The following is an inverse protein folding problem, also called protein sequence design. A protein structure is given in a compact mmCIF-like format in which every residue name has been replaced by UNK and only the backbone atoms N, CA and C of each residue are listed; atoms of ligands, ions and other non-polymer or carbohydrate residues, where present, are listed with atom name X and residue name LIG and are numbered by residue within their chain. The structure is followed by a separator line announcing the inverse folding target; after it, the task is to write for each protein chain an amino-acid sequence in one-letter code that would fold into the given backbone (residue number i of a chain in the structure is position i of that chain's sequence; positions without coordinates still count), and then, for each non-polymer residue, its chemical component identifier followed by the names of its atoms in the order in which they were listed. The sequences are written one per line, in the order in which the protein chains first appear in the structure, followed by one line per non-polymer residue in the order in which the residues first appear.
data_IF_739954678016
#
_entry.id   IF_739954678016
#
_cell.length_a   1.000
_cell.length_b   1.000
_cell.length_c   1.000
_cell.angle_alpha   90.00
_cell.angle_beta   90.00
_cell.angle_gamma   90.00
#
_symmetry.space_group_name_H-M   'P 1'
#
loop_
_entity.id
_entity.type
_entity.pdbx_description
1 polymer ?
#
# COMPACT_ATOMS: atom_id res chain seq x y z
N UNK A 1 -8.75 16.56 30.10
CA UNK A 1 -8.92 15.16 29.02
C UNK A 1 -7.58 15.97 28.02
N UNK A 2 -6.90 15.00 27.32
CA UNK A 2 -5.90 14.93 26.77
C UNK A 2 -6.10 13.84 25.76
N UNK A 3 -6.13 13.89 24.52
CA UNK A 3 -6.33 13.09 22.99
C UNK A 3 -6.00 13.43 21.78
N UNK A 4 -5.79 13.27 20.99
CA UNK A 4 -6.01 13.35 19.17
C UNK A 4 -7.26 13.41 18.63
N UNK A 5 -7.52 14.75 17.75
CA UNK A 5 -8.47 14.91 17.57
C UNK A 5 -9.37 14.62 16.26
N UNK A 6 -9.44 12.66 16.13
CA UNK A 6 -9.50 11.93 15.63
C UNK A 6 -10.76 12.44 14.50
N UNK A 7 -12.30 12.54 15.59
CA UNK A 7 -13.06 11.81 14.96
C UNK A 7 -14.06 13.48 15.35
N UNK A 8 -14.54 14.23 14.81
CA UNK A 8 -15.51 15.62 14.92
C UNK A 8 -16.67 15.26 14.87
N UNK A 9 -16.69 14.02 15.82
CA UNK A 9 -18.33 13.49 16.82
C UNK A 9 -17.44 12.85 17.74
N UNK A 10 -18.56 13.03 19.19
CA UNK A 10 -18.24 12.21 20.28
C UNK A 10 -17.95 13.25 21.47
N UNK A 11 -17.20 12.45 22.59
CA UNK A 11 -17.33 13.65 23.88
C UNK A 11 -16.15 14.35 23.67
N UNK A 12 -15.36 14.09 23.26
CA UNK A 12 -13.72 14.99 23.06
C UNK A 12 -14.22 15.73 22.24
N UNK A 13 -14.54 15.42 20.87
CA UNK A 13 -15.09 16.84 19.94
C UNK A 13 -15.97 17.62 20.94
N UNK A 14 -17.40 17.60 21.98
CA UNK A 14 -17.62 18.29 22.34
C UNK A 14 -16.85 18.82 23.48
N UNK A 15 -16.01 18.42 24.31
CA UNK A 15 -15.81 19.22 25.03
C UNK A 15 -14.76 20.75 24.39
N UNK A 16 -14.46 20.57 23.20
CA UNK A 16 -13.42 21.50 22.30
C UNK A 16 -15.09 22.44 21.80
N UNK A 17 -16.20 21.82 21.54
CA UNK A 17 -17.28 22.72 21.10
C UNK A 17 -18.51 23.29 21.27
N UNK A 18 -19.27 22.09 21.35
CA UNK A 18 -20.56 22.16 22.14
C UNK A 18 -20.48 22.21 23.73
N UNK A 19 -19.84 21.76 24.31
CA UNK A 19 -19.47 21.64 25.74
C UNK A 19 -18.23 22.92 26.36
N UNK A 20 -17.48 23.28 25.80
CA UNK A 20 -16.74 24.26 25.82
C UNK A 20 -16.77 25.91 26.03
N UNK A 21 -16.13 26.64 26.73
CA UNK A 21 -16.77 28.12 27.33
C UNK A 21 -16.39 29.07 26.31
N UNK A 22 -17.14 29.61 25.55
CA UNK A 22 -17.24 30.62 24.57
C UNK A 22 -17.82 31.91 24.88
N UNK A 23 -17.80 32.99 23.97
CA UNK A 23 -18.54 34.00 24.13
C UNK A 23 -20.27 33.44 23.89
N UNK A 24 -20.18 32.63 23.43
CA UNK A 24 -21.61 32.52 23.01
C UNK A 24 -22.00 31.01 23.33
N UNK A 25 -21.31 30.68 24.81
CA UNK A 25 -21.69 29.37 25.80
C UNK A 25 -21.02 29.57 26.84
N UNK A 26 -21.03 30.77 27.41
CA UNK A 26 -20.73 31.42 29.14
C UNK A 26 -20.40 30.42 29.95
N UNK A 27 -21.58 29.43 30.12
CA UNK A 27 -21.82 28.19 31.14
C UNK A 27 -21.39 26.46 30.47
N UNK A 28 -20.20 26.76 29.52
CA UNK A 28 -19.25 25.45 29.36
C UNK A 28 -18.89 25.42 30.21
N UNK A 29 -18.76 23.92 30.37
CA UNK A 29 -17.92 23.27 31.57
C UNK A 29 -16.26 22.74 31.03
N UNK A 30 -15.98 22.99 30.04
CA UNK A 30 -14.80 22.22 29.20
C UNK A 30 -14.04 23.95 29.00
N UNK A 31 -12.18 24.31 29.24
CA UNK A 31 -11.45 25.10 28.65
C UNK A 31 -10.77 24.26 27.81
N UNK A 32 -11.39 24.75 26.26
CA UNK A 32 -10.97 23.83 25.10
C UNK A 32 -9.23 25.03 24.83
N UNK A 33 -8.47 23.80 24.79
CA UNK A 33 -6.84 24.37 24.14
C UNK A 33 -6.38 23.27 23.25
N UNK A 34 -6.06 23.68 22.06
CA UNK A 34 -5.47 23.53 20.79
C UNK A 34 -4.44 23.65 20.61
N UNK A 35 -3.43 22.89 20.43
CA UNK A 35 -2.03 22.51 20.81
C UNK A 35 -1.66 22.69 19.09
N UNK A 36 -1.39 23.50 18.32
CA UNK A 36 -0.69 23.90 17.22
C UNK A 36 0.77 23.30 17.08
N UNK A 37 1.23 22.77 16.48
CA UNK A 37 3.09 22.72 16.51
C UNK A 37 3.43 23.67 15.82
N UNK A 38 2.39 24.26 14.83
CA UNK A 38 3.05 25.44 13.97
C UNK A 38 3.15 26.55 14.61
N UNK A 39 2.97 26.80 15.81
CA UNK A 39 3.01 27.98 16.99
C UNK A 39 3.80 27.67 18.16
N UNK A 40 4.38 26.56 18.25
CA UNK A 40 5.12 26.07 19.14
C UNK A 40 6.75 26.51 19.00
N UNK A 41 7.31 27.35 19.97
CA UNK A 41 8.51 27.69 19.61
C UNK A 41 9.89 26.06 19.83
N UNK A 42 9.09 24.94 20.00
CA UNK A 42 10.32 23.89 20.06
C UNK A 42 10.55 23.80 18.84
N UNK A 43 9.37 23.56 17.94
CA UNK A 43 8.69 22.83 16.39
C UNK A 43 9.83 23.23 15.30
N UNK A 44 10.74 22.99 14.66
CA UNK A 44 11.79 23.72 13.88
C UNK A 44 10.49 23.60 12.29
N UNK A 45 10.80 24.77 11.55
CA UNK A 45 10.26 25.03 10.57
C UNK A 45 10.94 23.26 9.14
N UNK A 46 12.06 23.09 9.69
CA UNK A 46 12.30 21.80 8.95
C UNK A 46 11.41 20.72 9.01
N UNK A 47 11.31 20.74 10.47
CA UNK A 47 10.12 19.59 11.09
C UNK A 47 8.50 19.34 10.31
N UNK A 48 8.44 20.94 10.22
CA UNK A 48 6.60 21.33 9.46
C UNK A 48 7.25 20.56 7.71
N UNK A 49 7.89 20.96 7.66
CA UNK A 49 8.35 20.78 6.09
C UNK A 49 8.31 19.18 6.12
N UNK A 50 8.68 18.41 6.91
CA UNK A 50 8.65 16.91 6.95
C UNK A 50 7.68 16.07 7.23
N UNK A 51 6.48 17.20 7.93
CA UNK A 51 5.35 16.61 7.88
C UNK A 51 4.49 16.61 6.79
N UNK A 52 4.65 17.97 6.36
CA UNK A 52 3.87 18.34 4.73
C UNK A 52 4.11 17.81 3.78
N UNK A 53 4.95 17.02 3.73
CA UNK A 53 5.86 15.97 3.14
C UNK A 53 4.98 14.32 3.06
N UNK A 54 5.34 14.15 4.26
CA UNK A 54 4.69 12.85 4.83
C UNK A 54 3.72 12.62 5.06
N UNK A 55 2.64 13.10 5.43
CA UNK A 55 1.11 13.67 5.36
C UNK A 55 0.34 13.89 4.51
N UNK A 56 1.22 14.14 2.96
CA UNK A 56 0.32 14.49 1.71
C UNK A 56 -0.26 16.06 1.55
N UNK A 57 0.39 17.17 2.42
CA UNK A 57 -0.20 17.81 2.76
C UNK A 57 -1.19 18.73 3.53
N UNK A 58 -1.50 20.01 3.72
CA UNK A 58 -1.95 21.00 5.09
C UNK A 58 -3.47 20.31 5.68
N UNK A 59 -4.21 20.51 4.41
CA UNK A 59 -5.46 19.52 4.32
C UNK A 59 -5.26 18.13 4.55
N UNK A 60 -4.45 17.39 4.71
CA UNK A 60 -4.86 15.94 4.79
C UNK A 60 -4.93 15.75 6.66
N UNK A 61 -6.13 14.32 6.44
CA UNK A 61 -6.57 14.58 8.20
C UNK A 61 -5.01 13.76 8.77
N UNK A 62 -4.37 13.00 8.29
CA UNK A 62 -2.86 13.53 9.43
C UNK A 62 -2.06 14.33 9.72
N UNK A 63 -2.23 15.38 8.80
CA UNK A 63 -1.64 16.82 9.39
C UNK A 63 -2.70 17.65 9.84
N UNK A 64 -3.22 17.99 9.99
CA UNK A 64 -4.73 18.85 10.40
C UNK A 64 -4.82 17.94 12.17
N UNK A 65 -5.04 16.80 12.48
CA UNK A 65 -5.01 15.96 13.70
C UNK A 65 -3.70 16.00 14.89
N UNK A 66 -2.57 15.78 13.55
CA UNK A 66 -0.88 15.15 14.45
C UNK A 66 -0.37 16.78 14.08
N UNK A 67 -0.45 17.71 13.64
CA UNK A 67 0.21 19.05 13.62
C UNK A 67 -0.61 20.06 13.88
N UNK A 68 -1.47 20.38 13.53
CA UNK A 68 -2.94 21.07 13.72
C UNK A 68 -3.65 20.85 15.14
N UNK A 69 -3.23 20.11 15.17
CA UNK A 69 -4.61 19.49 16.53
C UNK A 69 -5.81 20.01 16.05
N UNK A 70 -6.33 19.83 15.21
CA UNK A 70 -7.55 20.22 14.52
C UNK A 70 -8.14 19.08 14.26
N UNK A 71 -9.98 19.31 14.57
CA UNK A 71 -10.80 17.77 14.35
C UNK A 71 -10.58 17.48 13.08
N UNK A 72 -10.77 16.52 11.95
CA UNK A 72 -10.42 16.76 10.49
C UNK A 72 -12.28 16.48 10.20
N UNK A 73 -12.37 17.98 9.36
CA UNK A 73 -13.83 18.28 8.52
C UNK A 73 -14.94 16.96 8.21
N UNK A 74 -13.75 15.82 7.93
CA UNK A 74 -14.64 14.44 7.53
C UNK A 74 -14.10 13.62 7.94
N UNK A 75 -14.96 12.28 8.36
CA UNK A 75 -14.78 10.99 8.98
C UNK A 75 -13.92 10.20 8.00
N UNK A 76 -14.66 10.33 6.85
CA UNK A 76 -14.54 9.06 6.13
C UNK A 76 -14.17 9.55 4.52
N UNK A 77 -13.41 9.66 3.99
CA UNK A 77 -12.72 10.24 2.93
C UNK A 77 -12.12 8.99 2.05
N UNK A 78 -12.77 9.32 0.67
CA UNK A 78 -11.98 8.19 -0.30
C UNK A 78 -10.41 8.99 -0.34
N UNK A 79 -9.47 7.86 -0.69
CA UNK A 79 -8.15 7.62 -0.72
C UNK A 79 -7.62 8.79 -2.02
N UNK A 80 -8.50 8.23 -3.05
CA UNK A 80 -8.49 9.08 -3.87
C UNK A 80 -9.32 9.73 -5.11
N UNK A 81 -9.47 10.94 -5.42
CA UNK A 81 -10.53 11.29 -6.87
C UNK A 81 -10.31 10.93 -7.85
N UNK A 82 -11.57 10.21 -8.51
CA UNK A 82 -11.74 9.81 -10.21
C UNK A 82 -10.64 10.85 -11.18
N UNK A 83 -10.38 11.94 -10.91
CA UNK A 83 -9.73 12.79 -12.00
C UNK A 83 -8.42 12.53 -11.59
N UNK A 84 -8.09 12.26 -10.44
CA UNK A 84 -6.54 11.94 -9.80
C UNK A 84 -6.38 10.90 -10.27
N UNK A 85 -7.07 9.40 -10.50
CA UNK A 85 -6.82 8.13 -11.53
C UNK A 85 -6.99 8.31 -12.63
N UNK A 86 -8.00 9.02 -13.24
CA UNK A 86 -7.74 9.22 -14.88
C UNK A 86 -6.80 10.06 -15.41
N UNK A 87 -6.19 11.00 -14.79
CA UNK A 87 -4.73 11.66 -14.72
C UNK A 87 -3.77 10.66 -14.98
N UNK A 88 -3.86 10.34 -13.76
CA UNK A 88 -2.32 9.04 -13.73
C UNK A 88 -2.28 8.23 -14.52
N UNK A 89 -3.88 7.72 -14.97
CA UNK A 89 -3.63 6.46 -16.36
C UNK A 89 -2.76 7.22 -17.36
N UNK A 90 -2.79 8.67 -17.85
CA UNK A 90 -2.33 9.24 -19.01
C UNK A 90 -0.95 9.64 -18.93
N UNK A 91 -0.67 10.28 -17.83
CA UNK A 91 0.71 10.84 -17.08
C UNK A 91 1.73 9.62 -17.82
N UNK A 92 2.99 10.59 -18.25
CA UNK A 92 4.24 9.99 -18.71
C UNK A 92 4.52 9.96 -17.07
N UNK A 93 5.10 8.55 -16.78
CA UNK A 93 5.75 8.51 -15.38
C UNK A 93 7.26 7.85 -16.10
N UNK A 94 8.50 8.41 -15.33
CA UNK A 94 10.25 8.06 -16.29
C UNK A 94 10.76 7.33 -15.03
N UNK A 95 10.96 6.20 -15.21
CA UNK A 95 11.56 5.17 -14.28
C UNK A 95 12.41 5.27 -14.44
N UNK A 96 13.29 4.93 -13.08
CA UNK A 96 14.89 5.15 -12.99
C UNK A 96 15.80 4.08 -13.90
N UNK A 97 17.07 4.36 -14.22
CA UNK A 97 17.92 3.55 -14.80
C UNK A 97 18.11 1.95 -14.28
N UNK A 98 17.82 1.70 -12.98
CA UNK A 98 17.92 0.03 -12.54
C UNK A 98 16.32 0.28 -12.12
N UNK A 99 15.09 -0.34 -13.00
CA UNK A 99 14.33 -0.85 -12.92
C UNK A 99 13.99 -1.83 -13.20
N UNK A 100 13.24 -3.10 -12.80
CA UNK A 100 12.71 -4.57 -12.40
C UNK A 100 11.55 -4.30 -12.94
N UNK A 101 11.23 -5.81 -13.60
CA UNK A 101 9.74 -6.65 -13.79
C UNK A 101 9.09 -7.29 -11.79
N UNK A 102 8.10 -6.52 -12.01
CA UNK A 102 7.24 -7.03 -10.83
C UNK A 102 5.21 -7.24 -11.55
N UNK A 103 5.62 -8.62 -11.32
CA UNK A 103 4.03 -9.31 -11.27
C UNK A 103 3.36 -9.30 -9.97
N UNK A 104 1.86 -8.58 -9.92
CA UNK A 104 1.32 -9.06 -8.58
C UNK A 104 -0.34 -9.72 -8.91
N UNK A 105 -0.35 -10.04 -8.06
CA UNK A 105 -1.91 -11.36 -8.19
C UNK A 105 -2.45 -10.65 -7.00
N UNK A 106 -3.75 -10.99 -7.40
CA UNK A 106 -4.91 -10.79 -6.24
C UNK A 106 -6.08 -12.18 -6.59
N UNK A 107 -6.16 -12.80 -5.46
CA UNK A 107 -6.84 -14.42 -5.81
C UNK A 107 -7.75 -14.32 -5.50
N UNK A 108 -8.94 -14.62 -6.40
CA UNK A 108 -10.53 -14.95 -6.49
C UNK A 108 -10.63 -16.31 -5.57
N UNK A 109 -11.75 -16.35 -5.05
CA UNK A 109 -12.43 -17.35 -4.06
C UNK A 109 -13.29 -18.57 -4.73
N UNK A 110 -13.01 -18.70 -6.11
CA UNK A 110 -13.87 -19.62 -6.91
C UNK A 110 -15.44 -18.77 -7.52
N UNK A 111 -15.81 -17.13 -6.86
CA UNK A 111 -16.92 -16.71 -7.25
C UNK A 111 -16.43 -14.84 -7.55
N UNK A 112 -15.50 -14.37 -6.61
CA UNK A 112 -14.91 -13.53 -7.08
C UNK A 112 -13.88 -13.71 -8.28
N UNK A 113 -13.44 -12.78 -9.48
CA UNK A 113 -12.36 -12.88 -10.41
C UNK A 113 -11.06 -12.54 -9.53
N UNK A 114 -9.84 -13.38 -10.13
CA UNK A 114 -8.44 -13.15 -10.26
C UNK A 114 -7.98 -12.34 -11.05
N UNK A 115 -6.99 -11.12 -10.53
CA UNK A 115 -6.63 -10.08 -11.75
C UNK A 115 -4.62 -10.36 -11.20
N UNK A 116 -3.67 -10.42 -12.62
CA UNK A 116 -2.41 -10.25 -12.82
C UNK A 116 -2.29 -9.35 -13.26
N UNK A 117 -1.54 -8.60 -12.13
CA UNK A 117 -0.95 -6.93 -12.85
C UNK A 117 0.93 -7.27 -12.81
N UNK A 118 1.37 -7.04 -14.35
CA UNK A 118 2.44 -6.41 -14.30
C UNK A 118 2.93 -5.28 -14.62
N UNK A 119 4.00 -5.01 -14.03
CA UNK A 119 4.25 -3.43 -13.45
C UNK A 119 5.92 -3.45 -14.33
N UNK A 120 6.56 -2.43 -14.68
CA UNK A 120 7.75 -1.81 -14.20
C UNK A 120 7.81 -0.84 -13.17
N UNK A 121 8.72 -1.36 -12.70
CA UNK A 121 9.35 -0.70 -10.97
C UNK A 121 10.69 -0.22 -10.49
N UNK A 122 10.48 0.78 -10.27
CA UNK A 122 11.87 1.16 -9.82
C UNK A 122 11.89 2.01 -8.59
N UNK A 123 12.74 2.36 -8.16
CA UNK A 123 13.03 3.15 -6.44
C UNK A 123 12.30 2.55 -5.58
N UNK A 124 12.71 3.40 -4.34
CA UNK A 124 12.25 2.39 -2.93
C UNK A 124 11.62 3.30 -2.17
N UNK A 125 10.62 2.95 -1.55
CA UNK A 125 9.81 3.42 -0.65
C UNK A 125 8.55 4.63 -1.14
N UNK A 126 9.36 5.79 -0.77
CA UNK A 126 8.47 7.31 -0.93
C UNK A 126 9.06 7.91 -2.26
N UNK A 127 10.35 6.95 -2.70
CA UNK A 127 10.76 7.63 -3.98
C UNK A 127 10.23 6.42 -5.35
N UNK A 128 9.68 5.67 -4.42
CA UNK A 128 9.23 4.49 -5.99
C UNK A 128 8.36 4.53 -6.21
N UNK A 129 8.67 4.15 -8.16
CA UNK A 129 7.84 4.49 -9.32
C UNK A 129 7.30 3.26 -9.84
N UNK A 130 5.65 3.13 -10.23
CA UNK A 130 5.46 2.50 -10.96
C UNK A 130 4.85 2.21 -12.18
N UNK A 131 5.19 1.70 -13.28
CA UNK A 131 4.00 2.27 -14.58
C UNK A 131 3.82 0.38 -14.79
N UNK A 132 2.41 0.90 -15.28
CA UNK A 132 1.97 -0.32 -15.73
C UNK A 132 1.97 -1.46 -16.89
N UNK A 133 2.20 -2.34 -17.05
CA UNK A 133 2.61 -2.72 -18.15
C UNK A 133 1.45 -3.46 -19.02
N UNK A 134 0.91 -4.52 -17.67
CA UNK A 134 -0.29 -4.99 -18.67
C UNK A 134 -1.33 -5.57 -17.08
N UNK A 135 -2.57 -5.59 -17.46
CA UNK A 135 -3.43 -6.20 -16.31
C UNK A 135 -4.51 -7.33 -17.22
N UNK A 136 -4.35 -8.29 -16.26
CA UNK A 136 -4.86 -9.20 -17.20
C UNK A 136 -6.15 -9.89 -16.02
N UNK A 137 -7.54 -10.25 -16.15
CA UNK A 137 -8.63 -10.67 -15.42
C UNK A 137 -9.20 -11.96 -15.91
N UNK A 138 -8.51 -12.78 -14.75
CA UNK A 138 -9.34 -14.69 -15.06
C UNK A 138 -11.03 -14.24 -14.10
N UNK A 139 -11.85 -15.23 -14.76
CA UNK A 139 -13.30 -15.36 -14.43
C UNK A 139 -13.24 -16.09 -13.07
N UNK A 140 -13.87 -15.95 -12.54
CA UNK A 140 -14.09 -16.07 -10.92
C UNK A 140 -14.08 -18.06 -10.74
N UNK A 141 -14.86 -18.26 -11.92
CA UNK A 141 -14.83 -19.81 -11.67
C UNK A 141 -13.84 -20.53 -11.99
N UNK A 142 -12.59 -19.75 -12.61
CA UNK A 142 -11.21 -19.88 -12.48
C UNK A 142 -10.37 -20.67 -10.91
N UNK A 143 -10.24 -22.08 -11.20
CA UNK A 143 -9.22 -22.22 -10.05
C UNK A 143 -8.07 -21.83 -9.75
N UNK A 144 -7.52 -21.82 -8.28
CA UNK A 144 -6.48 -21.03 -7.32
C UNK A 144 -5.17 -21.56 -8.21
N UNK A 145 -5.30 -23.29 -8.86
CA UNK A 145 -4.21 -23.76 -9.56
C UNK A 145 -4.43 -23.34 -10.47
N UNK A 146 -5.07 -23.78 -11.64
CA UNK A 146 -5.37 -23.30 -13.10
C UNK A 146 -4.67 -21.65 -13.33
N UNK A 147 -5.19 -21.13 -12.19
CA UNK A 147 -4.52 -19.19 -12.33
C UNK A 147 -3.05 -18.98 -11.76
N UNK A 148 -2.37 -20.10 -10.87
CA UNK A 148 -1.18 -20.35 -10.68
C UNK A 148 0.18 -20.84 -12.32
N UNK A 149 -0.93 -21.64 -12.25
CA UNK A 149 -0.44 -22.49 -13.79
C UNK A 149 -0.12 -21.50 -14.91
N UNK A 150 -1.34 -20.43 -15.01
CA UNK A 150 -1.52 -19.03 -16.12
C UNK A 150 -0.46 -17.67 -15.63
N UNK A 151 -0.27 -17.97 -14.41
CA UNK A 151 0.86 -16.83 -13.84
C UNK A 151 2.18 -17.69 -14.43
N UNK A 152 2.22 -18.44 -13.99
CA UNK A 152 3.89 -19.21 -14.72
C UNK A 152 4.17 -19.25 -16.15
N UNK A 153 3.16 -19.41 -16.51
CA UNK A 153 3.34 -19.76 -17.99
C UNK A 153 3.67 -18.55 -18.61
N UNK A 154 2.53 -17.34 -18.11
CA UNK A 154 2.25 -15.40 -18.52
C UNK A 154 4.18 -15.44 -18.27
N UNK A 155 4.54 -15.20 -17.18
CA UNK A 155 5.86 -14.73 -16.50
C UNK A 155 7.34 -15.64 -16.72
N UNK A 156 7.02 -15.42 -17.99
CA UNK A 156 8.60 -15.95 -17.84
C UNK A 156 9.44 -15.01 -18.37
N UNK A 157 10.91 -15.69 -17.75
CA UNK A 157 12.62 -14.75 -18.40
C UNK A 157 12.41 -14.37 -19.22
N UNK A 158 12.06 -14.78 -20.72
CA UNK A 158 12.08 -14.28 -21.37
C UNK A 158 11.33 -12.92 -22.22
N UNK A 159 10.42 -13.49 -21.85
CA UNK A 159 9.75 -12.47 -21.42
C UNK A 159 9.40 -11.32 -20.82
N UNK A 160 10.11 -11.03 -19.60
CA UNK A 160 10.13 -10.39 -18.54
C UNK A 160 10.75 -11.17 -17.63
N UNK A 161 12.63 -10.72 -18.28
CA UNK A 161 13.76 -10.70 -17.18
C UNK A 161 13.65 -10.55 -15.92
N UNK A 162 14.30 -11.43 -14.82
CA UNK A 162 13.91 -11.26 -13.91
C UNK A 162 12.89 -10.52 -12.63
N UNK A 163 11.51 -10.93 -13.39
CA UNK A 163 10.50 -10.51 -13.16
C UNK A 163 10.24 -11.57 -11.38
N UNK A 164 9.83 -10.29 -10.77
CA UNK A 164 9.43 -10.86 -9.01
C UNK A 164 7.88 -10.93 -9.37
N UNK A 165 7.45 -12.13 -9.17
CA UNK A 165 5.85 -12.47 -8.66
C UNK A 165 5.81 -12.79 -7.44
N UNK A 166 4.45 -12.11 -7.30
CA UNK A 166 3.89 -11.87 -5.71
C UNK A 166 2.76 -11.84 -5.81
N UNK A 167 2.29 -12.61 -4.75
CA UNK A 167 0.75 -13.34 -4.69
C UNK A 167 -0.13 -13.21 -3.35
N UNK A 168 -1.11 -12.16 -3.53
CA UNK A 168 -2.03 -12.21 -2.01
C UNK A 168 -2.21 -13.37 -1.64
N UNK A 169 -1.30 -14.04 -0.49
CA UNK A 169 -1.37 -15.27 -0.07
C UNK A 169 -2.56 -15.65 1.23
N UNK A 170 -3.27 -14.07 1.93
CA UNK A 170 -4.44 -14.59 2.50
C UNK A 170 -5.32 -15.31 1.72
N UNK A 171 -5.95 -16.55 2.28
CA UNK A 171 -6.91 -17.27 1.72
C UNK A 171 -6.53 -17.98 0.55
N UNK A 172 -7.22 -17.98 -0.16
CA UNK A 172 -6.73 -19.12 -1.42
C UNK A 172 -6.04 -18.96 -2.28
N UNK A 173 -5.06 -17.42 -2.14
CA UNK A 173 -3.65 -17.43 -3.25
C UNK A 173 -2.87 -18.09 -2.31
N UNK A 174 -2.59 -18.99 -1.04
CA UNK A 174 -1.78 -19.49 -0.53
C UNK A 174 -1.65 -21.16 -1.12
N UNK A 175 -2.65 -21.51 -1.50
CA UNK A 175 -2.28 -22.65 -2.70
C UNK A 175 -1.92 -21.91 -4.01
N UNK A 176 -2.07 -21.17 -4.48
CA UNK A 176 -1.88 -20.57 -5.61
C UNK A 176 -0.34 -20.06 -5.72
N UNK A 177 0.47 -19.91 -4.93
CA UNK A 177 1.63 -19.77 -4.75
C UNK A 177 2.43 -21.50 -4.53
N UNK A 178 1.43 -22.25 -3.43
CA UNK A 178 2.23 -23.81 -3.43
C UNK A 178 2.35 -24.14 -4.71
N UNK A 179 1.17 -24.09 -5.89
CA UNK A 179 1.34 -24.37 -7.33
C UNK A 179 2.65 -23.78 -8.13
N UNK A 180 2.81 -22.48 -7.96
CA UNK A 180 3.76 -21.69 -8.68
C UNK A 180 5.31 -22.04 -8.02
N UNK A 181 5.14 -22.93 -6.60
CA UNK A 181 7.05 -23.31 -6.18
C UNK A 181 6.67 -24.78 -6.95
N UNK A 182 5.42 -25.97 -6.75
CA UNK A 182 6.01 -26.43 -7.62
C UNK A 182 5.93 -26.80 -8.65
N UNK A 183 5.97 -25.70 -9.91
CA UNK A 183 6.27 -25.33 -10.96
C UNK A 183 7.32 -24.71 -11.46
N UNK A 184 7.84 -24.58 -10.29
CA UNK A 184 9.37 -24.30 -10.12
C UNK A 184 9.77 -22.75 -10.26
N UNK A 185 8.70 -21.47 -9.81
CA UNK A 185 9.03 -20.95 -9.42
C UNK A 185 9.28 -19.69 -7.77
N UNK A 186 9.06 -18.79 -7.71
CA UNK A 186 9.45 -19.12 -6.04
C UNK A 186 8.89 -17.31 -5.97
N UNK A 187 7.88 -17.45 -5.79
CA UNK A 187 6.52 -15.91 -5.70
C UNK A 187 6.89 -15.57 -4.17
N UNK A 188 6.80 -14.63 -4.46
CA UNK A 188 6.65 -13.99 -2.65
C UNK A 188 5.32 -13.68 -2.18
N UNK A 189 5.10 -14.48 -1.12
CA UNK A 189 3.75 -14.02 -0.55
C UNK A 189 3.29 -13.09 0.23
N UNK A 190 2.56 -12.44 -0.17
CA UNK A 190 1.88 -10.68 0.69
C UNK A 190 0.79 -11.48 1.42
N UNK A 191 1.00 -11.30 2.72
CA UNK A 191 0.34 -10.88 3.52
C UNK A 191 -0.13 -9.79 4.00
N UNK A 192 -0.72 -8.98 3.58
CA UNK A 192 -0.91 -7.85 4.03
C UNK A 192 -1.75 -7.09 5.15
N UNK A 193 -2.48 -8.03 5.66
CA UNK A 193 -3.27 -7.91 7.07
C UNK A 193 -2.48 -8.17 8.00
N UNK A 194 -1.37 -7.85 8.03
CA UNK A 194 -0.30 -8.18 8.67
C UNK A 194 0.33 -6.93 9.37
N UNK A 195 0.66 -6.85 10.65
CA UNK A 195 1.63 -5.56 10.95
C UNK A 195 2.46 -5.22 10.62
N UNK A 196 3.40 -3.85 10.25
CA UNK A 196 4.14 -2.95 9.79
C UNK A 196 5.79 -4.47 10.51
N UNK A 197 6.66 -4.31 9.67
CA UNK A 197 8.01 -4.73 9.98
C UNK A 197 8.80 -3.25 10.85
N UNK A 198 8.79 -1.80 10.55
CA UNK A 198 9.57 -1.26 10.87
C UNK A 198 8.78 -0.23 12.00
N UNK A 199 9.46 0.27 13.20
CA UNK A 199 8.96 0.67 13.87
C UNK A 199 7.82 2.01 13.90
N UNK A 200 8.74 2.49 12.85
CA UNK A 200 8.18 4.01 12.71
C UNK A 200 6.79 3.57 11.72
N UNK A 201 6.56 3.01 10.96
CA UNK A 201 5.29 2.50 10.06
C UNK A 201 4.22 2.04 10.90
N UNK A 202 4.87 1.09 11.73
CA UNK A 202 3.94 0.53 12.56
C UNK A 202 2.59 1.83 14.00
N UNK A 203 3.71 2.83 14.16
CA UNK A 203 3.20 3.84 14.49
C UNK A 203 2.51 4.86 13.84
N UNK A 204 2.61 4.78 12.40
CA UNK A 204 1.34 5.52 11.09
C UNK A 204 0.65 5.18 10.82
N UNK A 205 0.92 3.37 10.78
CA UNK A 205 -0.27 2.45 9.82
C UNK A 205 -0.63 1.52 11.04
N UNK A 206 -1.89 0.73 10.70
CA UNK A 206 -2.17 -0.16 11.10
C UNK A 206 -1.76 -1.67 10.46
N UNK A 207 -1.76 -1.59 9.68
CA UNK A 207 -1.02 -2.78 8.76
C UNK A 207 -0.70 -2.18 7.37
N UNK A 208 0.15 -3.34 6.92
CA UNK A 208 0.84 -3.59 5.47
C UNK A 208 -0.28 -2.78 4.58
N UNK A 209 -1.55 -3.45 5.05
CA UNK A 209 -2.79 -3.01 3.65
C UNK A 209 -3.12 -1.44 3.85
N UNK A 210 -2.96 -0.77 4.95
CA UNK A 210 -2.74 0.51 5.12
C UNK A 210 -1.66 1.09 4.44
N UNK A 211 -0.53 0.71 4.38
CA UNK A 211 0.72 1.25 4.43
C UNK A 211 0.87 1.34 2.54
N UNK A 212 0.25 0.07 1.97
CA UNK A 212 0.20 -0.05 0.48
C UNK A 212 -0.36 0.96 0.38
N UNK A 213 -1.85 1.41 0.25
CA UNK A 213 -2.81 2.02 -0.14
C UNK A 213 -2.34 3.35 -0.36
N UNK A 214 -1.86 3.82 1.07
CA UNK A 214 -1.25 5.32 0.94
C UNK A 214 -0.16 5.35 0.24
N UNK A 215 0.53 4.53 0.82
CA UNK A 215 2.06 4.58 -0.44
C UNK A 215 1.99 4.60 -1.98
N UNK A 216 0.70 3.67 -2.36
CA UNK A 216 -0.13 4.16 -4.16
C UNK A 216 -0.71 5.53 -4.02
N UNK A 217 -0.98 5.95 -3.44
CA UNK A 217 -2.10 7.29 -3.48
C UNK A 217 -0.74 8.10 -3.51
N UNK A 218 0.15 8.21 -2.80
CA UNK A 218 0.88 9.15 -2.83
C UNK A 218 1.79 9.29 -3.95
N UNK A 219 1.90 8.63 -4.53
CA UNK A 219 2.83 7.89 -6.01
C UNK A 219 1.60 8.49 -6.95
N UNK A 220 0.58 7.91 -7.07
CA UNK A 220 -0.13 8.61 -7.88
C UNK A 220 -0.13 10.29 -7.83
N UNK A 221 -0.33 10.86 -6.63
CA UNK A 221 -0.38 12.40 -6.40
C UNK A 221 0.80 12.91 -6.91
N UNK A 222 2.03 12.80 -6.35
CA UNK A 222 3.21 12.81 -6.82
C UNK A 222 4.16 12.70 -8.23
N UNK A 223 3.11 11.64 -9.32
CA UNK A 223 3.14 11.63 -10.69
C UNK A 223 4.70 10.24 -10.70
N UNK A 224 4.13 9.61 -9.66
CA UNK A 224 5.01 8.28 -9.60
C UNK A 224 4.64 7.24 -9.86
N UNK A 225 3.30 7.01 -10.60
CA UNK A 225 2.58 6.26 -10.69
C UNK A 225 1.66 6.11 -11.60
N UNK A 226 1.99 4.99 -12.55
CA UNK A 226 0.85 5.50 -13.77
C UNK A 226 -0.19 4.37 -13.86
N UNK A 227 -1.18 4.06 -13.84
CA UNK A 227 -1.90 2.72 -13.66
C UNK A 227 -2.42 2.71 -15.05
N UNK A 228 -3.24 1.49 -15.18
CA UNK A 228 -3.73 1.50 -16.89
C UNK A 228 -5.00 2.16 -17.16
N UNK A 229 -5.41 1.95 -18.40
CA UNK A 229 -6.49 3.19 -18.75
C UNK A 229 -7.94 2.45 -18.38
N UNK A 230 -8.10 1.20 -18.34
CA UNK A 230 -9.36 0.63 -17.89
C UNK A 230 -9.96 1.24 -16.75
N UNK A 231 -11.16 2.27 -17.07
CA UNK A 231 -12.14 2.46 -16.60
C UNK A 231 -12.56 2.10 -15.18
N UNK A 232 -12.44 0.92 -14.88
CA UNK A 232 -12.46 -0.13 -13.58
C UNK A 232 -11.23 0.13 -12.66
N UNK A 233 -10.24 -0.18 -13.35
CA UNK A 233 -9.22 0.33 -12.29
C UNK A 233 -9.58 1.76 -11.34
N UNK A 234 -9.41 2.99 -12.48
CA UNK A 234 -9.78 4.00 -11.45
C UNK A 234 -10.87 4.40 -10.57
N UNK A 235 -12.02 3.56 -10.98
CA UNK A 235 -13.19 3.45 -10.74
C UNK A 235 -13.06 2.72 -9.30
N UNK A 236 -12.35 1.64 -9.11
CA UNK A 236 -11.66 0.93 -7.94
C UNK A 236 -10.48 1.80 -6.83
N UNK A 237 -10.07 2.07 -7.68
CA UNK A 237 -9.04 3.30 -6.61
C UNK A 237 -9.76 4.33 -5.94
N UNK A 238 -10.67 4.75 -6.91
CA UNK A 238 -11.25 6.14 -6.05
C UNK A 238 -12.44 5.54 -5.71
N UNK A 239 -12.93 5.13 -4.60
CA UNK A 239 -14.10 4.54 -4.53
C UNK A 239 -13.16 3.70 -2.92
N UNK A 240 -11.59 3.92 -2.56
CA UNK A 240 -11.26 3.11 -1.52
C UNK A 240 -11.48 4.02 -0.04
N UNK A 241 -12.01 3.91 0.87
CA UNK A 241 -12.20 4.36 1.98
C UNK A 241 -11.37 4.49 3.02
N UNK A 242 -10.90 5.20 3.63
CA UNK A 242 -10.13 5.32 4.54
C UNK A 242 -10.14 6.21 5.92
N UNK A 243 -9.50 5.85 7.18
CA UNK A 243 -9.60 6.82 8.11
C UNK A 243 -8.62 6.42 8.91
N UNK A 244 -8.63 8.00 10.38
CA UNK A 244 -7.60 8.13 11.20
C UNK A 244 -8.31 6.89 12.33
N UNK A 245 -7.87 6.08 13.02
CA UNK A 245 -8.09 5.57 13.96
C UNK A 245 -8.10 6.02 15.16
N UNK A 246 -8.64 5.64 16.54
CA UNK A 246 -8.57 6.50 17.72
C UNK A 246 -7.21 6.42 18.18
N UNK A 247 -6.40 5.54 17.83
CA UNK A 247 -4.63 5.44 18.27
C UNK A 247 -4.20 6.73 16.87
N UNK A 248 -4.62 7.19 16.26
CA UNK A 248 -3.89 8.08 15.21
C UNK A 248 -3.23 7.15 14.29
N UNK A 249 -3.59 6.15 14.22
CA UNK A 249 -3.06 4.89 12.94
C UNK A 249 -3.49 5.19 11.48
N UNK A 250 -3.43 4.89 10.87
CA UNK A 250 -4.14 5.16 9.01
C UNK A 250 -4.67 3.64 9.34
N UNK A 251 -6.00 3.50 9.07
CA UNK A 251 -6.52 2.49 8.86
C UNK A 251 -7.57 2.44 7.48
N UNK A 252 -7.38 1.49 6.51
CA UNK A 252 -8.22 1.28 5.10
C UNK A 252 -9.91 0.58 6.23
N UNK A 253 -10.74 0.84 5.21
CA UNK A 253 -11.80 0.41 5.75
C UNK A 253 -11.81 -1.38 5.25
N UNK A 254 -12.59 -1.99 6.39
CA UNK A 254 -12.54 -3.19 5.99
C UNK A 254 -13.38 -3.59 5.06
N UNK A 255 -12.65 -4.79 3.88
CA UNK A 255 -13.35 -5.50 3.17
C UNK A 255 -15.32 -5.43 3.33
N UNK A 256 -15.09 -6.06 4.58
CA UNK A 256 -16.47 -6.75 4.54
C UNK A 256 -17.89 -5.41 5.08
N UNK A 257 -17.27 -4.75 5.69
CA UNK A 257 -17.88 -3.23 5.92
C UNK A 257 -17.89 -2.35 4.48
N UNK A 258 -16.67 -2.36 3.53
CA UNK A 258 -17.48 -1.81 2.37
C UNK A 258 -18.31 -2.68 1.26
N UNK A 259 -18.40 -3.79 1.31
CA UNK A 259 -19.32 -4.65 0.97
C UNK A 259 -20.99 -4.58 1.89
N UNK A 260 -21.00 -4.36 2.67
CA UNK A 260 -22.34 -4.70 3.56
C UNK A 260 -23.32 -3.36 3.76
N UNK A 261 -22.14 -2.83 4.04
CA UNK A 261 -22.54 -0.64 4.23
C UNK A 261 -22.55 0.04 3.20
N UNK A 262 -21.63 -0.05 2.52
CA UNK A 262 -21.24 0.69 1.30
C UNK A 262 -21.70 0.47 -0.11
N UNK A 263 -22.11 -0.81 -0.21
CA UNK A 263 -22.24 -1.84 -1.38
C UNK A 263 -20.91 -1.01 -2.61
N UNK A 264 -19.85 -1.69 -1.80
CA UNK A 264 -18.53 -1.27 -2.80
C UNK A 264 -17.46 -2.91 -2.89
N UNK A 265 -17.46 -3.43 -3.84
CA UNK A 265 -17.02 -4.64 -4.30
C UNK A 265 -15.41 -4.54 -3.88
N UNK A 266 -14.78 -5.57 -3.77
CA UNK A 266 -13.20 -5.55 -3.56
C UNK A 266 -12.91 -5.27 -4.58
N UNK A 267 -11.58 -4.55 -4.40
CA UNK A 267 -11.30 -3.35 -5.91
C UNK A 267 -9.90 -3.85 -5.98
N UNK A 268 -10.21 -5.82 -6.51
CA UNK A 268 -8.80 -6.26 -6.72
C UNK A 268 -8.11 -5.80 -7.47
N UNK A 269 -8.32 -4.81 -8.74
CA UNK A 269 -7.35 -4.71 -10.37
C UNK A 269 -6.88 -3.33 -9.11
N UNK A 270 -7.09 -2.85 -7.98
CA UNK A 270 -6.20 -1.62 -7.50
C UNK A 270 -5.53 -2.14 -6.50
N UNK A 271 -6.02 -3.25 -5.73
CA UNK A 271 -5.21 -3.89 -4.58
C UNK A 271 -3.88 -4.29 -5.49
N UNK A 272 -4.35 -4.69 -6.58
CA UNK A 272 -2.73 -5.53 -7.44
C UNK A 272 -1.66 -4.24 -7.22
N UNK A 273 -2.36 -2.93 -7.77
CA UNK A 273 -1.09 -1.55 -7.39
C UNK A 273 -0.59 -1.43 -6.39
N UNK A 274 -1.47 -1.97 -5.30
CA UNK A 274 -1.23 -1.81 -3.99
C UNK A 274 0.10 -2.49 -3.33
N UNK A 275 0.00 -3.86 -4.05
CA UNK A 275 0.69 -4.64 -3.69
C UNK A 275 2.54 -4.68 -4.33
N UNK A 276 2.61 -3.74 -5.53
CA UNK A 276 3.57 -3.05 -6.03
C UNK A 276 4.46 -2.27 -5.14
N UNK A 277 4.06 -1.73 -4.02
CA UNK A 277 4.37 -0.85 -2.49
C UNK A 277 4.89 -1.87 -1.57
N UNK A 278 4.71 -2.83 -2.08
CA UNK A 278 5.19 -3.64 -0.54
C UNK A 278 6.46 -4.93 -0.88
N UNK A 279 6.50 -5.22 -2.36
CA UNK A 279 7.24 -6.11 -3.18
C UNK A 279 9.03 -5.54 -3.33
N UNK A 280 9.85 -6.35 -3.31
CA UNK A 280 11.23 -5.80 -4.08
C UNK A 280 10.61 -5.88 -5.03
N UNK A 281 12.09 -5.57 -6.23
CA UNK A 281 12.26 -5.81 -7.69
C UNK A 281 13.73 -6.09 -7.73
N UNK A 282 14.37 -6.91 -8.59
CA UNK A 282 15.57 -7.03 -9.20
C UNK A 282 15.37 -6.31 -10.88
N UNK A 283 16.58 -5.56 -10.87
CA UNK A 283 16.67 -4.87 -12.13
C UNK A 283 16.93 -5.73 -13.21
N UNK A 284 15.89 -5.49 -14.13
CA UNK A 284 15.63 -6.26 -15.65
C UNK A 284 17.22 -6.38 -16.44
N UNK A 285 17.98 -5.86 -15.80
CA UNK A 285 19.61 -5.75 -16.48
C UNK A 285 20.41 -5.90 -15.45
N UNK A 286 20.04 -6.95 -14.32
CA UNK A 286 21.03 -7.45 -13.63
C UNK A 286 21.34 -8.91 -14.16
N UNK A 287 22.63 -9.41 -14.27
CA UNK A 287 23.41 -10.57 -14.51
C UNK A 287 23.24 -11.41 -13.37
N UNK A 288 21.90 -11.90 -12.75
CA UNK A 288 21.98 -13.02 -11.96
C UNK A 288 22.73 -14.11 -11.89
N UNK A 289 23.06 -14.38 -12.86
CA UNK A 289 23.58 -15.95 -13.25
C UNK A 289 25.22 -15.89 -12.90
N UNK A 290 25.90 -14.99 -12.92
CA UNK A 290 27.56 -14.91 -12.27
C UNK A 290 27.11 -14.51 -10.84
N UNK A 291 26.20 -14.16 -10.26
CA UNK A 291 26.04 -14.16 -9.11
C UNK A 291 25.73 -15.43 -8.28
N UNK A 292 24.82 -16.26 -9.02
CA UNK A 292 24.27 -17.69 -8.16
C UNK A 292 25.33 -18.59 -8.54
N UNK A 293 26.22 -18.42 -9.63
CA UNK A 293 27.50 -19.50 -9.74
C UNK A 293 28.45 -18.83 -8.67
N UNK A 294 28.92 -17.83 -8.43
CA UNK A 294 29.82 -17.16 -7.26
C UNK A 294 29.17 -17.56 -6.10
N UNK A 295 28.18 -17.70 -5.54
CA UNK A 295 27.25 -17.80 -4.39
C UNK A 295 27.01 -20.02 -4.29
N UNK A 296 26.86 -20.14 -5.50
CA UNK A 296 27.03 -21.95 -5.41
C UNK A 296 27.96 -22.43 -5.41
N UNK A 297 29.21 -21.71 -6.01
CA UNK A 297 30.54 -22.27 -5.68
C UNK A 297 31.11 -22.02 -4.25
N UNK A 298 30.62 -21.06 -3.64
CA UNK A 298 31.45 -20.65 -2.43
C UNK A 298 30.42 -21.62 -1.40
N UNK A 299 29.17 -21.93 -1.72
CA UNK A 299 28.79 -23.05 -0.87
C UNK A 299 29.05 -24.49 -0.98
N UNK A 300 29.10 -24.45 -2.03
CA UNK A 300 30.41 -26.07 -2.35
C UNK A 300 31.45 -25.82 -1.51
N UNK A 301 32.35 -24.85 -1.49
CA UNK A 301 33.74 -24.97 -1.25
C UNK A 301 33.32 -24.89 0.36
N UNK A 302 32.07 -24.30 1.15
CA UNK A 302 32.53 -24.73 2.18
C UNK A 302 31.81 -25.99 2.95
N UNK A 303 31.75 -26.72 1.81
CA UNK A 303 30.76 -28.27 2.14
C UNK A 303 31.79 -29.14 1.88
N UNK A 304 32.82 -28.88 1.54
CA UNK A 304 33.59 -29.33 1.61
C UNK A 304 34.97 -29.71 3.04
N UNK A 305 34.72 -30.74 3.84
CA UNK A 305 35.83 -31.47 4.62
C UNK A 305 35.04 -31.06 6.28
N UNK A 306 34.98 -32.34 6.95
CA UNK A 306 34.89 -32.23 8.08
C UNK A 306 36.04 -33.62 8.09
N UNK A 307 37.16 -33.69 8.04
CA UNK A 307 37.95 -34.64 7.34
C UNK A 307 37.53 -35.90 8.93
N UNK A 308 37.13 -37.20 8.46
CA UNK A 308 36.34 -38.31 9.13
C UNK A 308 37.82 -38.72 8.76
N UNK A 309 38.35 -39.08 10.14
CA UNK A 309 39.92 -40.07 11.02
C UNK A 309 39.59 -41.26 10.81
N UNK A 310 39.84 -42.10 10.27
CA UNK A 310 39.58 -43.25 10.51
C UNK A 310 40.02 -44.25 11.72
#
# INVERSE_FOLDING_TARGET
MLSQPTRPSGYFYDSHHSRAKTPGNPKGIWTAIVLNSEESPFVTPQFIKEKLLEYGGRDSIEYMVKVLGQFPREINGYLLGRDECDRAARRKVLLEKNWGWVATADVGNGRDKSVLNICKVSGHRDKRRVVNFKVMEMPGTMDPLAFADFIYNECTPEKYPNITIAVDADGFGSDTCAQLVRRGANPVRIRWGKPMFANKDRERFVNQRAYANIMARDAIKSGRMRIDSDPKTAEQASKIPFLLNEEGKMAMMRKEHMRQKLNIKSPDRWDTYCFTMLVDYVPANEDIGAEMATFRDQVLADIEMPDLDI
#
